data_IF_118685646077
#
_entry.id   IF_118685646077
#
_cell.length_a   1.000
_cell.length_b   1.000
_cell.length_c   1.000
_cell.angle_alpha   90.00
_cell.angle_beta   90.00
_cell.angle_gamma   90.00
#
_symmetry.space_group_name_H-M   'P 1'
#
loop_
_entity.id
_entity.type
_entity.pdbx_description
1 polymer ?
#
# COMPACT_ATOMS: atom_id res chain seq x y z
N UNK A 1 0.37 -45.45 20.08
CA UNK A 1 0.98 -44.59 20.92
C UNK A 1 2.80 -43.79 20.28
N UNK A 2 2.88 -42.47 19.90
CA UNK A 2 3.35 -42.10 19.57
C UNK A 2 5.13 -42.06 20.35
N UNK A 3 6.07 -43.11 19.97
CA UNK A 3 7.17 -42.90 21.39
C UNK A 3 7.56 -41.28 21.29
N UNK A 4 7.50 -40.75 22.46
CA UNK A 4 8.19 -39.89 22.69
C UNK A 4 10.00 -40.00 22.46
N UNK A 5 10.30 -39.36 21.10
CA UNK A 5 11.61 -38.98 20.86
C UNK A 5 12.28 -38.54 22.28
N UNK A 6 12.93 -39.08 22.84
CA UNK A 6 13.86 -38.78 23.83
C UNK A 6 15.12 -37.34 23.92
N UNK A 7 14.74 -37.34 22.51
CA UNK A 7 16.18 -36.37 21.88
C UNK A 7 15.19 -35.28 20.42
N UNK A 8 15.30 -34.26 20.64
CA UNK A 8 15.07 -33.51 19.36
C UNK A 8 15.92 -33.49 18.11
N UNK A 9 15.42 -33.65 16.99
CA UNK A 9 16.35 -33.47 15.86
C UNK A 9 17.23 -32.32 15.92
N UNK A 10 18.87 -32.19 15.75
CA UNK A 10 19.78 -31.23 15.68
C UNK A 10 19.46 -29.66 15.24
N UNK A 11 18.56 -30.11 13.74
CA UNK A 11 17.94 -29.02 13.43
C UNK A 11 17.39 -28.38 13.61
N UNK A 12 16.38 -28.62 14.21
CA UNK A 12 15.05 -27.89 15.55
C UNK A 12 15.77 -27.49 16.36
N UNK A 13 16.77 -28.55 17.26
CA UNK A 13 17.14 -27.10 18.23
C UNK A 13 17.98 -25.90 17.52
N UNK A 14 19.02 -26.43 16.66
CA UNK A 14 19.77 -25.11 16.07
C UNK A 14 18.20 -23.83 16.11
N UNK A 15 17.47 -24.42 15.45
CA UNK A 15 16.68 -23.08 14.98
C UNK A 15 16.03 -22.56 15.80
N UNK A 16 15.53 -23.62 17.08
CA UNK A 16 15.25 -22.61 18.48
C UNK A 16 16.16 -21.63 18.74
N UNK A 17 17.26 -22.13 18.85
CA UNK A 17 18.59 -20.89 19.37
C UNK A 17 18.60 -19.97 18.81
N UNK A 18 19.00 -20.16 17.53
CA UNK A 18 19.10 -19.18 16.40
C UNK A 18 17.94 -18.32 16.39
N UNK A 19 16.21 -18.85 16.69
CA UNK A 19 15.70 -17.53 16.92
C UNK A 19 15.36 -16.93 17.93
N UNK A 20 15.82 -17.52 19.20
CA UNK A 20 15.98 -16.75 20.70
C UNK A 20 17.19 -15.53 20.51
N UNK A 21 18.35 -15.85 20.21
CA UNK A 21 19.37 -15.01 19.08
C UNK A 21 18.95 -13.75 18.68
N UNK A 22 18.19 -14.13 17.28
CA UNK A 22 18.12 -13.34 16.37
C UNK A 22 16.58 -12.40 17.47
N UNK A 23 15.84 -12.89 17.73
CA UNK A 23 14.65 -12.07 18.49
C UNK A 23 15.28 -11.20 19.74
N UNK A 24 16.10 -11.81 19.96
CA UNK A 24 17.03 -10.85 20.99
C UNK A 24 17.88 -9.43 20.17
N UNK A 25 18.58 -9.96 18.94
CA UNK A 25 19.66 -8.91 18.85
C UNK A 25 19.19 -8.08 17.77
N UNK A 26 17.85 -8.30 17.37
CA UNK A 26 17.04 -7.41 16.62
C UNK A 26 16.02 -6.65 17.27
N UNK A 27 15.66 -5.58 16.79
CA UNK A 27 14.39 -4.97 17.33
C UNK A 27 13.01 -4.86 16.73
N UNK A 28 13.25 -5.54 15.61
CA UNK A 28 11.92 -5.30 14.95
C UNK A 28 11.92 -7.10 14.51
N UNK A 29 10.92 -7.85 14.60
CA UNK A 29 10.37 -8.71 14.17
C UNK A 29 9.14 -9.09 13.00
N UNK A 30 9.19 -9.41 12.04
CA UNK A 30 8.21 -9.51 11.30
C UNK A 30 7.67 -10.61 10.58
N UNK A 31 6.28 -11.09 10.74
CA UNK A 31 5.94 -12.43 10.21
C UNK A 31 5.63 -12.22 8.56
N UNK A 32 5.72 -12.90 7.41
CA UNK A 32 5.21 -13.23 6.11
C UNK A 32 4.44 -14.53 6.13
N UNK A 33 3.59 -14.62 5.21
CA UNK A 33 3.01 -16.01 4.28
C UNK A 33 3.58 -15.69 3.29
N UNK A 34 4.15 -16.93 3.01
CA UNK A 34 4.82 -17.30 1.86
C UNK A 34 3.23 -18.34 0.50
N UNK A 35 2.43 -18.12 1.23
CA UNK A 35 1.10 -18.66 0.26
C UNK A 35 1.40 -17.83 -1.23
N UNK A 36 1.54 -18.47 -2.20
CA UNK A 36 1.86 -18.19 -3.43
C UNK A 36 3.17 -17.36 -4.10
N UNK A 37 4.36 -17.03 -3.15
CA UNK A 37 5.46 -16.61 -3.06
C UNK A 37 6.31 -17.68 -3.73
N UNK A 38 7.30 -17.73 -4.49
CA UNK A 38 8.21 -18.40 -5.23
C UNK A 38 9.34 -18.11 -4.13
N UNK A 39 10.17 -19.56 -4.38
CA UNK A 39 11.76 -19.24 -4.02
C UNK A 39 12.58 -18.94 -4.66
N UNK A 40 12.39 -17.85 -5.63
CA UNK A 40 12.76 -17.21 -6.65
C UNK A 40 13.01 -15.26 -6.37
N UNK A 41 12.28 -15.29 -5.85
CA UNK A 41 11.35 -13.82 -5.26
C UNK A 41 11.74 -13.84 -3.48
N UNK A 42 12.21 -14.71 -2.91
CA UNK A 42 12.57 -14.68 -1.42
C UNK A 42 14.12 -15.11 -1.98
N UNK A 43 15.00 -15.29 -2.96
CA UNK A 43 16.01 -15.36 -2.84
C UNK A 43 16.41 -13.90 -3.68
N UNK A 44 15.55 -13.33 -4.38
CA UNK A 44 15.98 -12.02 -5.11
C UNK A 44 16.14 -10.82 -3.92
N UNK A 45 15.31 -11.23 -3.29
CA UNK A 45 14.84 -10.18 -1.93
C UNK A 45 15.82 -10.25 -0.98
N UNK A 46 16.21 -11.70 -0.59
CA UNK A 46 17.54 -11.58 0.47
C UNK A 46 18.58 -11.25 -0.48
N UNK A 47 18.86 -10.57 -1.75
CA UNK A 47 20.03 -10.75 -2.22
C UNK A 47 20.09 -8.99 -2.42
N UNK A 48 18.62 -8.66 -2.87
CA UNK A 48 18.11 -6.81 -2.85
C UNK A 48 18.67 -6.25 -1.06
N UNK A 49 17.96 -7.05 -0.09
CA UNK A 49 18.21 -6.67 1.58
C UNK A 49 19.12 -7.27 2.08
N UNK A 50 20.15 -8.24 1.56
CA UNK A 50 21.23 -8.59 2.43
C UNK A 50 22.19 -7.85 3.27
N UNK A 51 21.89 -7.94 4.86
CA UNK A 51 22.50 -7.01 5.76
C UNK A 51 21.68 -5.74 6.08
N UNK A 52 20.50 -5.72 5.99
CA UNK A 52 19.30 -5.18 6.60
C UNK A 52 18.29 -6.01 6.80
N UNK A 53 17.81 -6.70 6.38
CA UNK A 53 17.07 -7.85 6.71
C UNK A 53 17.45 -8.89 6.87
N UNK A 54 17.46 -9.90 7.91
CA UNK A 54 17.62 -11.91 8.34
C UNK A 54 15.98 -12.21 7.33
N UNK A 55 16.24 -13.25 6.89
CA UNK A 55 14.81 -14.26 6.75
C UNK A 55 14.72 -15.60 7.15
N UNK A 56 14.63 -15.71 8.07
CA UNK A 56 14.18 -16.92 8.68
C UNK A 56 13.02 -17.85 7.98
N UNK A 57 13.76 -19.15 7.59
CA UNK A 57 12.35 -20.29 7.41
C UNK A 57 11.99 -20.99 8.68
N UNK A 58 10.85 -21.02 8.70
CA UNK A 58 10.43 -21.78 10.29
C UNK A 58 9.86 -22.49 9.93
N UNK A 59 9.18 -23.22 11.45
CA UNK A 59 8.48 -24.45 11.93
C UNK A 59 7.84 -24.03 12.90
N UNK A 60 6.33 -23.46 12.44
CA UNK A 60 5.77 -22.97 13.36
C UNK A 60 5.66 -23.08 14.92
N UNK A 61 5.64 -24.95 15.18
CA UNK A 61 5.50 -25.15 16.57
C UNK A 61 6.98 -25.05 17.75
N UNK A 62 8.10 -24.55 16.63
CA UNK A 62 9.47 -24.64 17.01
C UNK A 62 9.12 -23.10 17.53
N UNK A 63 8.88 -22.23 16.69
CA UNK A 63 8.50 -20.74 16.86
C UNK A 63 7.89 -20.72 18.09
N UNK A 64 7.08 -20.79 18.03
CA UNK A 64 5.93 -21.00 19.48
C UNK A 64 6.36 -21.16 20.76
N UNK A 65 6.81 -22.38 20.92
CA UNK A 65 8.07 -22.91 21.90
C UNK A 65 9.02 -21.92 22.15
N UNK A 66 9.71 -21.03 21.30
CA UNK A 66 10.95 -20.59 21.52
C UNK A 66 10.82 -18.95 22.08
N UNK A 67 9.19 -18.48 21.57
CA UNK A 67 8.90 -17.27 21.44
C UNK A 67 8.06 -17.13 22.95
N UNK A 68 7.43 -18.35 23.10
CA UNK A 68 6.90 -18.41 24.64
C UNK A 68 7.60 -18.00 25.86
N UNK A 69 8.76 -18.94 25.69
CA UNK A 69 9.79 -18.97 26.90
C UNK A 69 11.14 -17.70 26.90
N UNK A 70 10.53 -16.89 25.29
CA UNK A 70 11.19 -15.32 25.69
C UNK A 70 10.24 -14.35 26.85
N UNK A 71 8.81 -14.35 26.40
CA UNK A 71 7.87 -13.70 27.08
C UNK A 71 8.06 -12.45 26.80
N UNK A 72 8.29 -12.12 25.59
CA UNK A 72 8.50 -10.54 25.28
C UNK A 72 7.04 -10.36 24.68
N UNK A 73 6.64 -8.50 25.19
CA UNK A 73 5.88 -8.37 24.48
C UNK A 73 5.33 -7.91 23.08
N UNK A 74 4.25 -7.95 23.32
CA UNK A 74 3.70 -8.01 21.24
C UNK A 74 3.70 -9.28 20.64
N UNK A 75 4.74 -10.28 21.51
CA UNK A 75 4.92 -11.50 20.66
C UNK A 75 3.41 -12.36 20.75
N UNK A 76 2.70 -12.65 21.75
CA UNK A 76 1.40 -13.22 21.92
C UNK A 76 0.87 -13.31 20.11
N UNK A 77 0.98 -11.87 19.47
CA UNK A 77 0.02 -11.24 18.00
C UNK A 77 0.39 -12.74 17.17
N UNK A 78 2.16 -12.24 16.70
CA UNK A 78 2.71 -13.00 16.01
C UNK A 78 2.81 -14.81 16.40
N UNK A 79 2.20 -15.13 17.78
CA UNK A 79 2.06 -16.94 17.73
C UNK A 79 0.73 -17.24 17.33
N UNK A 80 -0.52 -16.02 17.74
CA UNK A 80 -1.50 -16.63 17.23
C UNK A 80 -1.57 -16.80 15.69
N UNK A 81 -0.71 -15.88 14.85
CA UNK A 81 -0.90 -15.62 13.17
C UNK A 81 0.18 -16.48 12.79
N UNK A 82 0.67 -17.76 13.20
CA UNK A 82 1.69 -18.42 12.93
C UNK A 82 1.16 -19.58 12.24
N UNK A 83 -0.32 -19.89 10.75
CA UNK A 83 -0.60 -20.69 10.59
C UNK A 83 -0.32 -20.56 8.49
N UNK A 84 -0.19 -21.88 8.38
CA UNK A 84 0.41 -22.07 7.12
C UNK A 84 2.03 -22.12 7.23
N UNK A 85 2.02 -21.60 5.74
CA UNK A 85 3.24 -21.38 5.62
C UNK A 85 3.99 -19.81 5.61
N UNK A 86 4.61 -19.93 6.90
CA UNK A 86 5.35 -18.98 7.46
C UNK A 86 6.74 -18.51 7.42
N UNK A 87 7.67 -17.26 7.31
CA UNK A 87 8.83 -16.91 7.09
C UNK A 87 8.73 -15.57 8.12
N UNK A 88 9.74 -15.75 9.02
CA UNK A 88 10.40 -14.58 9.91
C UNK A 88 11.35 -14.02 9.30
N UNK A 89 10.96 -12.32 9.35
CA UNK A 89 11.76 -11.51 9.09
C UNK A 89 12.76 -10.41 10.03
N UNK A 90 13.81 -10.27 10.39
CA UNK A 90 14.44 -9.58 11.42
C UNK A 90 15.20 -8.51 11.03
N UNK A 91 15.19 -7.49 11.74
CA UNK A 91 15.56 -6.05 11.23
C UNK A 91 15.83 -5.04 12.34
N UNK A 92 16.76 -4.00 12.51
CA UNK A 92 16.62 -3.18 13.34
C UNK A 92 15.22 -1.64 12.86
N UNK A 93 15.45 -2.02 11.38
CA UNK A 93 14.14 -1.10 10.61
C UNK A 93 12.78 -1.04 11.34
N UNK A 94 11.95 0.04 11.29
CA UNK A 94 10.97 0.31 11.40
C UNK A 94 10.21 -0.72 10.76
N UNK A 95 9.02 -1.21 10.84
CA UNK A 95 8.26 -2.30 10.12
C UNK A 95 7.30 -1.87 9.24
N UNK A 96 7.17 -1.08 9.45
CA UNK A 96 6.69 0.71 8.04
C UNK A 96 7.26 0.45 7.25
N UNK A 97 8.57 1.09 7.38
CA UNK A 97 9.64 1.41 6.39
C UNK A 97 10.14 -0.38 5.73
N UNK A 98 10.03 -1.41 6.35
CA UNK A 98 10.17 -2.02 5.96
C UNK A 98 9.01 -3.00 4.87
N UNK A 99 7.61 -2.92 5.60
CA UNK A 99 6.48 -3.06 4.63
C UNK A 99 6.61 -2.20 3.41
N UNK A 100 7.25 -0.89 3.17
CA UNK A 100 7.43 0.06 1.81
C UNK A 100 8.35 -0.49 1.19
N UNK A 101 9.44 -0.92 1.92
CA UNK A 101 10.50 -1.50 0.99
C UNK A 101 10.21 -3.13 0.10
N UNK A 102 9.12 -3.79 1.10
CA UNK A 102 8.58 -5.03 0.34
C UNK A 102 7.62 -4.84 -0.93
N UNK A 103 7.02 -3.98 -0.21
CA UNK A 103 5.90 -3.28 -1.50
C UNK A 103 6.13 -2.68 -2.65
N UNK A 104 7.51 -1.91 -2.69
CA UNK A 104 8.79 -1.36 -3.95
C UNK A 104 9.26 -2.67 -4.56
N UNK A 105 9.56 -3.53 -3.74
CA UNK A 105 10.14 -4.78 -4.70
C UNK A 105 8.73 -5.64 -5.40
N UNK A 106 8.02 -5.28 -6.09
CA UNK A 106 6.87 -6.29 -6.91
C UNK A 106 7.76 -6.84 -7.94
N UNK A 107 7.84 -7.83 -8.34
CA UNK A 107 8.46 -9.03 -9.24
C UNK A 107 7.26 -9.53 -9.62
N UNK A 108 7.38 -8.95 -11.26
CA UNK A 108 6.65 -10.33 -12.13
C UNK A 108 6.90 -11.77 -12.18
N UNK A 109 5.88 -12.31 -12.18
CA UNK A 109 6.05 -13.52 -12.28
C UNK A 109 4.94 -14.17 -13.47
N UNK A 110 5.56 -15.44 -14.03
CA UNK A 110 4.46 -15.98 -15.17
C UNK A 110 3.77 -17.05 -14.50
N UNK A 111 2.74 -16.50 -15.28
CA UNK A 111 1.79 -17.52 -14.69
C UNK A 111 1.31 -18.90 -14.62
N UNK A 112 0.55 -19.16 -13.69
CA UNK A 112 0.15 -21.08 -13.56
C UNK A 112 -1.36 -20.95 -14.45
N UNK A 113 -1.60 -22.36 -14.94
CA UNK A 113 -2.99 -22.63 -14.56
C UNK A 113 -3.75 -22.15 -13.03
N UNK A 114 -4.55 -21.27 -13.90
CA UNK A 114 -5.92 -21.14 -12.88
C UNK A 114 -5.59 -19.74 -11.54
N UNK A 115 -3.97 -19.28 -12.16
CA UNK A 115 -4.17 -17.88 -11.61
C UNK A 115 -4.73 -16.62 -12.19
N UNK A 116 -4.94 -15.45 -11.22
CA UNK A 116 -5.52 -14.64 -11.72
C UNK A 116 -4.57 -13.40 -12.30
N UNK A 117 -4.76 -12.90 -13.66
CA UNK A 117 -3.95 -11.95 -14.58
C UNK A 117 -4.21 -10.70 -13.81
N UNK A 118 -2.72 -10.00 -12.96
CA UNK A 118 -2.92 -8.77 -12.59
C UNK A 118 -2.51 -7.68 -13.22
N UNK A 119 -2.22 -7.86 -14.53
CA UNK A 119 -1.80 -6.88 -15.62
C UNK A 119 -2.43 -7.11 -16.88
N UNK A 120 -3.00 -6.26 -17.83
CA UNK A 120 -3.73 -6.65 -18.96
C UNK A 120 -2.09 -7.82 -19.47
N UNK A 121 -2.39 -8.90 -20.24
CA UNK A 121 -1.38 -9.67 -21.10
C UNK A 121 -1.56 -9.31 -22.75
N UNK A 122 -1.08 -8.45 -22.42
CA UNK A 122 -0.67 -7.86 -24.02
C UNK A 122 0.76 -8.85 -24.56
N UNK A 123 0.19 -9.66 -26.00
CA UNK A 123 1.31 -10.10 -26.34
C UNK A 123 1.56 -9.57 -28.14
N UNK A 124 3.28 -8.70 -28.15
CA UNK A 124 3.44 -8.05 -29.05
C UNK A 124 3.22 -8.80 -30.13
N UNK A 125 3.53 -8.29 -31.41
CA UNK A 125 4.01 -8.80 -32.99
C UNK A 125 5.37 -9.00 -33.06
N UNK A 126 6.04 -9.76 -32.62
CA UNK A 126 7.11 -9.83 -33.05
C UNK A 126 7.50 -11.84 -33.47
N UNK A 127 9.06 -12.05 -33.86
CA UNK A 127 9.52 -13.43 -34.30
C UNK A 127 9.18 -14.31 -32.60
N UNK A 128 9.02 -15.19 -32.35
CA UNK A 128 9.09 -16.12 -31.15
C UNK A 128 10.11 -16.48 -30.97
N UNK A 129 10.93 -17.14 -32.48
CA UNK A 129 12.18 -18.18 -32.26
C UNK A 129 11.80 -19.28 -31.88
N UNK A 130 10.18 -19.89 -31.61
CA UNK A 130 9.79 -21.04 -31.39
C UNK A 130 10.01 -21.77 -33.16
N UNK A 131 10.23 -23.02 -32.89
CA UNK A 131 9.55 -23.79 -33.76
C UNK A 131 8.19 -24.47 -34.34
N UNK A 132 7.88 -24.73 -35.16
CA UNK A 132 6.29 -24.85 -35.89
C UNK A 132 6.19 -26.13 -35.27
N UNK A 133 5.29 -26.57 -33.86
CA UNK A 133 5.27 -28.13 -33.98
C UNK A 133 3.28 -27.70 -33.01
N UNK A 134 3.63 -28.49 -32.20
CA UNK A 134 2.30 -28.38 -30.79
C UNK A 134 2.12 -27.51 -30.42
N UNK A 135 2.86 -26.22 -30.78
CA UNK A 135 3.01 -25.25 -30.54
C UNK A 135 1.98 -24.55 -30.69
N UNK A 136 2.03 -24.44 -32.39
CA UNK A 136 1.03 -23.79 -33.35
C UNK A 136 -0.17 -24.00 -32.89
N UNK A 137 -0.40 -24.83 -32.42
CA UNK A 137 -1.91 -25.10 -31.87
C UNK A 137 -2.10 -24.98 -30.67
N UNK A 138 -1.27 -24.63 -29.36
CA UNK A 138 -1.47 -23.54 -28.35
C UNK A 138 -1.58 -22.38 -29.06
N UNK A 139 -1.15 -21.75 -29.32
CA UNK A 139 -0.90 -20.13 -30.06
C UNK A 139 -2.84 -20.19 -31.10
N UNK A 140 -3.13 -20.72 -31.42
CA UNK A 140 -4.54 -20.96 -32.37
C UNK A 140 -5.90 -20.94 -31.53
N UNK A 141 -5.16 -21.94 -30.33
CA UNK A 141 -6.29 -22.19 -29.20
C UNK A 141 -6.39 -20.98 -28.45
N UNK A 142 -5.22 -19.91 -28.18
CA UNK A 142 -5.01 -19.03 -27.25
C UNK A 142 -5.72 -17.87 -27.93
N UNK A 143 -6.19 -17.74 -29.55
CA UNK A 143 -6.64 -16.82 -30.18
C UNK A 143 -5.70 -15.51 -30.88
N UNK A 144 -4.77 -16.15 -30.75
CA UNK A 144 -3.22 -15.64 -30.98
C UNK A 144 -3.62 -15.44 -32.61
N UNK A 145 -3.35 -14.52 -33.86
CA UNK A 145 -3.04 -15.31 -35.06
C UNK A 145 -1.38 -14.82 -35.31
N UNK A 146 -1.00 -16.28 -35.58
CA UNK A 146 0.10 -16.84 -35.85
C UNK A 146 1.01 -16.81 -37.14
N UNK A 147 1.86 -16.66 -38.15
CA UNK A 147 2.64 -16.93 -39.00
C UNK A 147 3.18 -17.71 -39.47
N UNK A 148 3.60 -18.71 -40.24
CA UNK A 148 5.29 -19.48 -40.23
C UNK A 148 6.08 -18.33 -41.21
N UNK A 149 6.98 -17.89 -40.58
CA UNK A 149 8.23 -17.50 -41.41
C UNK A 149 9.74 -17.95 -41.26
N UNK A 150 10.47 -18.60 -42.15
CA UNK A 150 12.09 -18.43 -42.00
C UNK A 150 11.64 -20.19 -40.80
N UNK A 151 10.79 -20.78 -40.73
CA UNK A 151 10.76 -21.79 -40.02
C UNK A 151 10.43 -21.68 -38.88
N UNK A 152 10.03 -20.31 -38.19
CA UNK A 152 9.97 -20.26 -36.60
C UNK A 152 8.51 -19.37 -36.70
N UNK A 153 7.66 -19.50 -35.97
CA UNK A 153 6.49 -18.90 -35.36
C UNK A 153 6.67 -17.67 -35.25
N UNK A 154 5.77 -16.63 -35.90
CA UNK A 154 5.57 -15.17 -35.71
C UNK A 154 4.08 -14.74 -35.47
N UNK A 155 4.17 -13.69 -34.61
CA UNK A 155 3.05 -13.28 -33.90
C UNK A 155 2.28 -12.11 -35.01
N UNK A 156 1.45 -12.26 -35.55
CA UNK A 156 0.95 -11.05 -36.69
C UNK A 156 0.21 -10.28 -36.48
N UNK A 157 -0.07 -9.82 -34.97
CA UNK A 157 -0.64 -8.43 -34.63
C UNK A 157 -0.59 -8.42 -32.83
N UNK A 158 -0.24 -7.30 -32.40
CA UNK A 158 -0.11 -7.34 -30.82
C UNK A 158 -2.41 -8.07 -30.84
N UNK A 159 -1.81 -8.81 -29.48
CA UNK A 159 -3.56 -9.81 -28.90
C UNK A 159 -3.06 -9.19 -27.32
N UNK A 160 -4.14 -9.23 -26.77
CA UNK A 160 -4.30 -9.22 -25.51
C UNK A 160 -5.56 -10.16 -25.13
N UNK A 161 -4.75 -11.86 -24.74
CA UNK A 161 -5.44 -13.13 -24.46
C UNK A 161 -6.23 -13.32 -23.75
N UNK A 162 -5.80 -12.23 -22.23
CA UNK A 162 -6.00 -11.70 -20.82
C UNK A 162 -6.49 -10.38 -20.60
N UNK A 163 -7.19 -9.71 -19.71
CA UNK A 163 -7.60 -8.62 -19.43
C UNK A 163 -7.13 -8.98 -17.51
N UNK A 164 -6.59 -7.96 -16.61
CA UNK A 164 -6.43 -7.93 -15.54
C UNK A 164 -8.20 -8.33 -15.11
N UNK A 165 -7.53 -9.20 -14.05
CA UNK A 165 -8.69 -10.02 -13.49
C UNK A 165 -9.43 -11.29 -14.42
N UNK A 166 -8.61 -11.56 -15.58
CA UNK A 166 -9.17 -12.63 -15.93
C UNK A 166 -8.39 -14.20 -14.84
N UNK A 167 -9.06 -15.37 -15.62
CA UNK A 167 -8.13 -16.71 -15.31
C UNK A 167 -7.31 -16.82 -16.46
N UNK A 168 -6.17 -17.03 -15.97
CA UNK A 168 -5.03 -17.77 -16.94
C UNK A 168 -5.20 -19.27 -16.75
N UNK A 169 -5.96 -19.78 -18.24
CA UNK A 169 -5.93 -21.18 -18.45
C UNK A 169 -4.36 -21.87 -18.32
N UNK A 170 -4.50 -23.23 -18.04
CA UNK A 170 -3.18 -23.94 -17.79
C UNK A 170 -2.44 -23.62 -19.58
N UNK A 171 -3.07 -24.07 -20.64
CA UNK A 171 -2.37 -23.82 -21.98
C UNK A 171 -1.90 -21.87 -22.19
N UNK A 172 -2.81 -21.32 -21.85
CA UNK A 172 -2.34 -19.87 -22.49
C UNK A 172 -0.97 -19.78 -21.07
N UNK A 173 -1.59 -20.06 -19.66
CA UNK A 173 0.00 -19.92 -19.15
C UNK A 173 1.56 -20.46 -19.67
N UNK A 174 1.23 -21.72 -19.95
CA UNK A 174 2.46 -22.31 -20.42
C UNK A 174 2.86 -21.47 -21.19
N UNK A 175 2.30 -21.04 -22.73
CA UNK A 175 2.77 -20.12 -23.56
C UNK A 175 3.38 -19.05 -23.56
N UNK A 176 2.81 -18.34 -22.15
CA UNK A 176 3.35 -17.08 -21.58
C UNK A 176 4.39 -17.46 -20.81
N UNK A 177 4.62 -18.65 -20.59
CA UNK A 177 6.24 -18.82 -19.76
C UNK A 177 7.02 -18.83 -20.72
N UNK A 178 6.43 -19.59 -21.87
CA UNK A 178 8.24 -20.04 -23.49
C UNK A 178 8.28 -18.49 -23.82
N UNK A 179 6.89 -17.70 -24.02
CA UNK A 179 7.53 -16.05 -24.55
C UNK A 179 8.38 -15.21 -23.42
N UNK A 180 8.46 -15.66 -22.54
CA UNK A 180 8.84 -14.82 -20.90
C UNK A 180 8.36 -13.67 -20.33
N UNK A 181 6.60 -14.06 -20.96
CA UNK A 181 5.76 -12.93 -20.91
C UNK A 181 5.33 -13.39 -18.94
N UNK A 182 5.56 -12.53 -18.41
CA UNK A 182 5.21 -12.38 -16.84
C UNK A 182 3.89 -11.68 -16.22
N UNK A 183 2.80 -12.63 -16.44
CA UNK A 183 1.38 -11.64 -16.40
C UNK A 183 1.28 -10.97 -14.79
N UNK A 184 1.52 -11.88 -13.58
CA UNK A 184 1.25 -11.62 -12.50
C UNK A 184 2.32 -10.53 -11.79
N UNK A 185 1.34 -9.69 -10.89
CA UNK A 185 2.34 -9.06 -10.13
C UNK A 185 2.27 -9.64 -8.57
N UNK A 186 3.42 -10.40 -8.02
CA UNK A 186 3.54 -10.68 -6.94
C UNK A 186 4.15 -9.66 -5.65
N UNK A 187 3.76 -9.55 -4.92
CA UNK A 187 4.26 -8.14 -3.89
C UNK A 187 4.39 -9.47 -3.04
N UNK A 188 5.48 -9.43 -2.00
CA UNK A 188 5.53 -9.74 -0.33
C UNK A 188 4.81 -9.10 0.41
N UNK A 189 4.23 -8.79 0.93
CA UNK A 189 3.41 -8.00 2.30
C UNK A 189 4.08 -8.76 3.30
N UNK A 190 4.28 -7.73 4.62
CA UNK A 190 4.23 -8.25 6.19
C UNK A 190 2.49 -8.50 6.58
N UNK A 191 2.41 -9.90 7.25
CA UNK A 191 1.12 -9.72 8.12
C UNK A 191 0.91 -9.36 9.21
N UNK A 192 2.21 -9.73 10.13
CA UNK A 192 2.18 -8.98 11.04
C UNK A 192 3.63 -8.48 11.73
N UNK A 193 3.80 -7.63 12.57
CA UNK A 193 5.07 -6.81 12.92
C UNK A 193 5.47 -6.75 14.64
N UNK A 194 6.68 -7.05 15.44
CA UNK A 194 6.61 -6.52 16.39
C UNK A 194 7.69 -5.70 16.53
N UNK A 195 7.76 -4.44 17.02
CA UNK A 195 8.85 -3.59 17.21
C UNK A 195 8.70 -3.01 18.64
N UNK A 196 9.56 -3.20 20.11
CA UNK A 196 9.88 -2.50 21.09
C UNK A 196 8.20 -2.78 22.26
N UNK A 197 7.90 -3.94 21.49
CA UNK A 197 6.97 -4.87 22.24
C UNK A 197 5.10 -4.55 21.51
N UNK A 198 5.48 -3.54 21.00
CA UNK A 198 4.24 -3.39 20.53
C UNK A 198 3.84 -4.03 19.14
N UNK A 199 3.03 -4.62 18.80
CA UNK A 199 2.26 -5.99 17.59
C UNK A 199 1.12 -4.96 17.27
N UNK A 200 1.52 -4.76 15.63
CA UNK A 200 1.23 -4.24 14.40
C UNK A 200 0.64 -5.32 13.70
N UNK A 201 -0.78 -4.77 13.11
CA UNK A 201 -1.38 -5.74 12.03
C UNK A 201 -1.18 -5.37 10.51
N UNK A 202 -1.58 -6.29 9.77
CA UNK A 202 -1.28 -6.05 8.16
C UNK A 202 -1.91 -4.87 7.88
N UNK A 203 -3.11 -4.16 8.37
CA UNK A 203 -3.41 -3.26 7.98
C UNK A 203 -2.91 -1.93 8.54
N UNK A 204 -2.95 -1.61 9.86
CA UNK A 204 -1.87 -0.94 10.18
C UNK A 204 -0.80 -0.52 9.61
N UNK A 205 -0.21 -1.61 9.27
CA UNK A 205 1.62 -1.43 8.48
C UNK A 205 1.17 -0.80 7.05
N UNK A 206 0.51 -0.71 6.31
CA UNK A 206 -0.42 -0.09 4.92
C UNK A 206 -0.45 1.25 5.30
N UNK A 207 0.74 1.87 4.64
CA UNK A 207 1.04 3.53 4.95
C UNK A 207 0.75 3.93 3.17
N UNK A 208 -0.48 4.85 3.37
CA UNK A 208 -0.56 5.55 2.42
C UNK A 208 -0.36 7.01 2.36
N UNK A 209 0.93 7.05 1.68
CA UNK A 209 1.96 8.43 1.71
C UNK A 209 0.72 9.94 1.35
N UNK A 210 -0.07 9.43 0.26
CA UNK A 210 -0.42 10.71 -0.29
C UNK A 210 -1.99 10.62 1.09
N UNK A 211 -2.60 9.96 1.33
CA UNK A 211 -3.39 9.95 2.25
C UNK A 211 -2.87 10.68 3.88
N UNK A 212 -2.29 9.84 4.10
CA UNK A 212 -1.21 10.51 5.36
C UNK A 212 -0.82 12.00 5.30
N UNK A 213 -0.30 12.48 4.10
CA UNK A 213 -0.05 13.78 3.93
C UNK A 213 -0.78 14.92 3.57
N UNK A 214 -2.43 14.18 3.13
CA UNK A 214 -3.10 14.86 3.13
C UNK A 214 -3.67 15.27 4.73
N UNK A 215 -3.84 13.91 5.36
CA UNK A 215 -4.25 14.65 6.80
C UNK A 215 -3.22 15.44 7.78
N UNK A 216 -2.37 15.28 7.70
CA UNK A 216 -1.10 16.64 8.26
C UNK A 216 -1.85 17.20 7.84
N UNK A 217 -1.62 17.94 6.69
CA UNK A 217 -2.05 19.29 5.78
C UNK A 217 -3.29 20.02 6.78
N UNK A 218 -4.32 19.03 6.85
CA UNK A 218 -5.80 18.93 7.36
C UNK A 218 -5.72 19.38 8.68
N UNK A 219 -4.91 18.60 9.47
CA UNK A 219 -4.93 18.74 10.73
C UNK A 219 -4.15 20.24 11.15
N UNK A 220 -3.19 20.27 10.32
CA UNK A 220 -2.74 21.96 10.34
C UNK A 220 -3.51 23.33 10.06
N UNK A 221 -4.30 23.09 9.13
CA UNK A 221 -4.95 24.09 8.66
C UNK A 221 -6.47 23.98 9.85
N UNK A 222 -6.76 22.63 10.56
CA UNK A 222 -7.53 22.86 11.82
C UNK A 222 -7.20 23.44 12.83
N UNK A 223 -5.73 22.86 13.40
CA UNK A 223 -4.91 23.84 14.68
C UNK A 223 -4.07 25.06 14.14
N UNK A 224 -4.35 25.87 12.71
CA UNK A 224 -4.22 27.27 12.60
C UNK A 224 -5.32 28.00 12.82
N UNK A 225 -6.25 27.64 12.43
CA UNK A 225 -7.81 27.73 12.30
C UNK A 225 -8.95 28.07 13.95
N UNK A 226 -8.36 26.86 14.86
CA UNK A 226 -8.54 27.02 15.97
C UNK A 226 -7.62 28.03 16.67
N UNK A 227 -6.43 28.35 16.43
CA UNK A 227 -5.61 28.95 17.25
C UNK A 227 -6.00 30.13 16.65
N UNK A 228 -6.57 30.89 15.64
CA UNK A 228 -6.89 32.40 15.32
C UNK A 228 -8.47 31.90 16.21
N UNK A 229 -8.95 31.42 15.81
CA UNK A 229 -10.68 31.34 16.58
C UNK A 229 -10.36 31.50 18.12
N UNK A 230 -9.51 30.79 18.90
CA UNK A 230 -8.62 30.86 20.33
C UNK A 230 -8.27 32.43 20.33
N UNK A 231 -7.60 33.30 19.57
CA UNK A 231 -7.29 34.37 19.53
C UNK A 231 -5.27 34.02 19.94
N UNK A 232 -4.83 32.97 19.73
CA UNK A 232 -3.55 32.60 20.18
C UNK A 232 -2.46 33.39 19.18
N UNK A 233 -2.14 34.32 19.29
CA UNK A 233 -1.45 35.34 18.91
C UNK A 233 0.01 34.37 18.58
N UNK A 234 0.52 34.04 17.53
CA UNK A 234 2.02 33.72 16.91
C UNK A 234 2.47 34.13 16.05
N UNK A 235 3.57 34.18 15.15
CA UNK A 235 4.03 34.80 14.40
C UNK A 235 3.11 34.35 12.93
N UNK A 236 2.74 33.19 12.91
CA UNK A 236 2.25 32.04 12.18
C UNK A 236 0.73 32.57 11.88
N UNK A 237 0.21 32.79 13.00
CA UNK A 237 -1.37 33.56 13.62
C UNK A 237 -1.79 35.28 12.77
N UNK A 238 -0.73 35.68 13.52
CA UNK A 238 -1.34 36.84 14.06
C UNK A 238 -1.67 38.07 12.64
N UNK A 239 -1.33 37.60 11.75
CA UNK A 239 -1.87 38.16 10.26
C UNK A 239 -3.21 37.72 10.32
N UNK A 240 -3.73 36.27 10.36
CA UNK A 240 -4.88 35.95 10.23
C UNK A 240 -5.73 36.86 11.28
N UNK A 241 -5.36 36.71 12.58
CA UNK A 241 -6.44 37.04 13.58
C UNK A 241 -6.75 38.41 13.47
N UNK A 242 -5.78 39.29 12.92
CA UNK A 242 -5.66 40.52 12.72
C UNK A 242 -6.55 40.77 11.37
N UNK A 243 -6.00 40.28 10.47
CA UNK A 243 -7.60 40.11 9.35
C UNK A 243 -8.70 39.85 9.75
N UNK A 244 -8.88 38.63 10.88
CA UNK A 244 -10.01 38.97 10.86
C UNK A 244 -10.81 39.54 11.75
N UNK A 245 -9.65 40.36 12.74
CA UNK A 245 -10.45 41.56 13.91
C UNK A 245 -11.00 42.27 13.19
N UNK A 246 -9.84 42.94 11.87
CA UNK A 246 -10.63 44.38 10.96
C UNK A 246 -11.48 43.72 10.71
N UNK A 247 -11.77 42.63 9.73
CA UNK A 247 -13.38 42.17 8.93
C UNK A 247 -14.43 42.27 9.91
N UNK A 248 -14.26 41.31 10.98
CA UNK A 248 -14.90 41.25 11.90
C UNK A 248 -15.31 43.05 12.70
N UNK A 249 -14.72 43.72 12.72
CA UNK A 249 -14.88 45.58 13.17
C UNK A 249 -15.64 46.11 12.29
N UNK A 250 -15.58 46.02 10.89
CA UNK A 250 -16.20 46.45 9.39
C UNK A 250 -17.36 46.00 9.65
N UNK A 251 -17.75 44.55 9.50
CA UNK A 251 -18.73 43.97 9.51
C UNK A 251 -20.13 44.80 11.12
N UNK A 252 -19.44 44.95 11.74
CA UNK A 252 -19.92 45.83 13.24
C UNK A 252 -20.51 47.11 12.64
N UNK A 253 -19.66 47.93 12.24
CA UNK A 253 -19.68 49.16 11.54
C UNK A 253 -20.83 49.32 10.87
N UNK A 254 -20.84 48.14 9.85
CA UNK A 254 -21.62 48.18 8.44
C UNK A 254 -23.36 47.97 8.86
N UNK A 255 -23.13 46.82 10.07
CA UNK A 255 -24.66 46.40 10.86
C UNK A 255 -25.22 48.11 11.82
N UNK A 256 -24.14 48.27 12.24
CA UNK A 256 -24.73 50.06 12.87
C UNK A 256 -24.84 50.55 12.51
N UNK A 257 -24.65 50.76 11.10
CA UNK A 257 -24.71 52.22 10.30
C UNK A 257 -23.70 52.97 10.64
N UNK A 258 -22.78 52.31 11.42
CA UNK A 258 -21.29 53.62 11.69
C UNK A 258 -20.50 53.81 10.66
N UNK A 259 -20.89 55.43 9.83
CA UNK A 259 -20.17 55.69 8.72
C UNK A 259 -18.98 55.99 8.84
N UNK A 260 -17.80 55.67 8.06
CA UNK A 260 -16.44 55.99 8.01
C UNK A 260 -16.25 56.18 6.88
N UNK A 261 -14.85 57.59 6.58
CA UNK A 261 -14.67 57.06 5.05
C UNK A 261 -14.53 55.86 4.28
N UNK A 262 -14.23 55.02 5.01
CA UNK A 262 -13.57 53.04 4.83
C UNK A 262 -15.07 52.96 4.80
N UNK A 263 -16.11 52.75 5.44
CA UNK A 263 -17.25 51.53 5.45
C UNK A 263 -18.54 52.28 4.49
N UNK A 264 -18.01 53.89 4.41
CA UNK A 264 -19.39 54.54 3.26
C UNK A 264 -20.07 54.04 2.54
N UNK A 265 -18.99 53.74 1.33
CA UNK A 265 -19.97 52.75 0.28
C UNK A 265 -20.69 51.12 0.36
N UNK A 266 -20.03 50.66 1.05
CA UNK A 266 -20.77 49.50 1.79
C UNK A 266 -21.79 49.47 2.43
N UNK A 267 -21.97 50.84 3.55
CA UNK A 267 -23.49 51.07 4.21
C UNK A 267 -24.51 51.60 3.25
N UNK A 268 -24.28 52.28 2.47
CA UNK A 268 -24.93 52.56 1.11
C UNK A 268 -25.16 51.58 0.48
N UNK A 269 -24.19 51.03 -0.25
CA UNK A 269 -24.42 49.89 -1.10
C UNK A 269 -25.87 49.02 -0.16
N UNK A 270 -25.52 48.48 1.21
CA UNK A 270 -26.18 47.13 2.03
C UNK A 270 -27.39 48.21 1.87
N UNK A 271 -27.55 49.71 2.40
CA UNK A 271 -28.76 49.98 2.57
C UNK A 271 -29.80 50.24 1.09
N UNK A 272 -29.10 50.26 0.01
CA UNK A 272 -29.68 50.39 -1.26
C UNK A 272 -30.14 49.09 -1.78
N UNK A 273 -29.19 47.62 -1.45
CA UNK A 273 -29.85 46.12 -1.41
C UNK A 273 -31.40 46.09 -0.61
N UNK A 274 -30.94 46.15 0.90
CA UNK A 274 -32.25 46.01 1.84
C UNK A 274 -33.42 47.18 1.03
N UNK A 275 -34.03 48.14 0.86
CA UNK A 275 -34.41 49.20 -0.05
C UNK A 275 -34.99 48.07 -1.87
N UNK A 276 -34.26 47.58 -2.66
CA UNK A 276 -34.39 47.34 -3.73
C UNK A 276 -35.08 45.68 -2.93
N UNK A 277 -34.36 45.40 -2.20
CA UNK A 277 -35.91 43.79 -1.35
C UNK A 277 -36.64 44.09 -0.92
N UNK A 278 -37.28 45.44 -0.15
CA UNK A 278 -38.47 45.83 0.21
C UNK A 278 -39.32 46.22 -1.14
N UNK A 279 -38.73 46.37 -1.89
CA UNK A 279 -39.58 47.30 -3.28
C UNK A 279 -40.04 45.59 -3.80
N UNK A 280 -39.56 44.94 -4.21
CA UNK A 280 -39.65 44.05 -4.66
C UNK A 280 -41.19 42.79 -3.60
N UNK A 281 -41.14 43.25 -2.65
CA UNK A 281 -41.57 42.57 -1.41
C UNK A 281 -43.33 43.37 -1.90
N UNK A 282 -43.13 44.76 -1.93
CA UNK A 282 -43.98 45.42 -2.33
C UNK A 282 -44.73 46.06 -3.09
N UNK A 283 -44.74 45.49 -4.47
CA UNK A 283 -44.70 45.69 -6.07
C UNK A 283 -44.68 47.24 -5.75
N UNK A 284 -44.02 48.11 -4.69
CA UNK A 284 -43.75 49.65 -4.97
C UNK A 284 -42.92 50.14 -6.08
N UNK A 285 -43.73 50.53 -6.98
CA UNK A 285 -42.54 51.66 -8.15
C UNK A 285 -42.28 53.04 -7.80
N UNK A 286 -41.39 52.86 -7.26
CA UNK A 286 -40.82 54.67 -7.16
C UNK A 286 -40.95 55.06 -8.48
N UNK A 287 -41.37 56.49 -8.33
CA UNK A 287 -41.58 57.45 -9.57
C UNK A 287 -39.70 58.12 -9.40
#
# INVERSE_FOLDING_TARGET
MRENRTTYPEKKARMYSNIQEMSTKYNSMALIRLEKVRASQILELKKKLKGEVEFVSIKNRVVIHALEKLALPGVKDIIRELTGQCMLLFSNMSPFRLNLLLAKNKTMVSARGGDVASIDVVIAARNTGIAPGPMLTEFKDAGIPTKIDQGTIWIAKDTTPAKKGDVIDEKLASMLGKLDIKPIEASISLYTAVQDGIGYTQEELVIDLDVTSGMIATAHQEALNLAVEAGYATVDTIQAILAKAATSARSVSIESGYMTDETRNDILGKAHNQALSVIKDTDYTPN
#
